data_IF_961174670757
#
_entry.id   IF_961174670757
#
_cell.length_a   1.000
_cell.length_b   1.000
_cell.length_c   1.000
_cell.angle_alpha   90.00
_cell.angle_beta   90.00
_cell.angle_gamma   90.00
#
_symmetry.space_group_name_H-M   'P 1'
#
loop_
_entity.id
_entity.type
_entity.pdbx_description
1 polymer ?
#
# COMPACT_ATOMS: atom_id res chain seq x y z
N UNK A 1 -29.67 15.40 29.97
CA UNK A 1 -28.19 16.25 30.33
C UNK A 1 -27.50 15.82 28.79
N UNK A 2 -26.17 16.74 28.46
CA UNK A 2 -25.44 16.91 27.56
C UNK A 2 -24.13 16.73 28.17
N UNK A 3 -23.03 15.24 27.49
CA UNK A 3 -22.15 15.05 27.10
C UNK A 3 -21.48 14.95 26.20
N UNK A 4 -21.55 16.39 25.55
CA UNK A 4 -20.55 16.51 24.05
C UNK A 4 -19.51 16.69 24.65
N UNK A 5 -18.47 15.42 24.54
CA UNK A 5 -17.49 15.15 24.04
C UNK A 5 -16.70 15.96 23.13
N UNK A 6 -15.77 17.17 23.41
CA UNK A 6 -15.01 17.87 23.26
C UNK A 6 -13.84 17.08 22.33
N UNK A 7 -14.33 17.56 21.37
CA UNK A 7 -12.80 16.91 19.93
C UNK A 7 -12.02 17.93 20.10
N UNK A 8 -10.64 17.20 21.07
CA UNK A 8 -9.65 17.64 21.16
C UNK A 8 -9.18 17.63 19.22
N UNK A 9 -7.65 19.18 19.22
CA UNK A 9 -7.20 19.17 18.26
C UNK A 9 -5.92 18.25 17.77
N UNK A 10 -6.45 17.07 17.55
CA UNK A 10 -5.50 15.95 16.96
C UNK A 10 -6.43 15.14 16.67
N UNK A 11 -5.48 14.78 15.05
CA UNK A 11 -6.42 14.00 13.93
C UNK A 11 -6.98 12.44 14.79
N UNK A 12 -7.61 11.72 14.05
CA UNK A 12 -7.81 10.54 14.67
C UNK A 12 -6.71 9.19 14.16
N UNK A 13 -6.23 8.62 15.51
CA UNK A 13 -5.26 7.68 15.80
C UNK A 13 -5.52 5.96 15.27
N UNK A 14 -4.44 5.24 15.17
CA UNK A 14 -4.71 4.21 14.79
C UNK A 14 -4.92 3.41 16.43
N UNK A 15 -4.07 3.78 17.23
CA UNK A 15 -4.22 3.90 18.82
C UNK A 15 -5.97 3.71 19.30
N UNK A 16 -6.68 5.01 19.18
CA UNK A 16 -7.60 5.84 19.17
C UNK A 16 -8.26 4.88 18.89
N UNK A 17 -8.76 4.33 17.16
CA UNK A 17 -9.42 3.57 17.01
C UNK A 17 -9.39 2.15 17.34
N UNK A 18 -8.03 1.62 18.02
CA UNK A 18 -7.81 0.06 18.52
C UNK A 18 -8.85 0.60 20.04
N UNK A 19 -8.70 1.49 20.84
CA UNK A 19 -9.39 1.43 21.92
C UNK A 19 -10.64 1.74 21.64
N UNK A 20 -11.20 2.32 20.77
CA UNK A 20 -12.21 2.60 20.94
C UNK A 20 -13.34 1.01 20.53
N UNK A 21 -12.60 0.30 19.32
CA UNK A 21 -13.03 -0.87 19.00
C UNK A 21 -13.09 -1.58 20.18
N UNK A 22 -11.69 -2.04 21.00
CA UNK A 22 -11.67 -2.43 21.96
C UNK A 22 -13.26 -2.80 22.88
N UNK A 23 -13.34 -0.97 23.54
CA UNK A 23 -14.33 -0.88 23.98
C UNK A 23 -15.60 -1.29 23.42
N UNK A 24 -15.96 -1.00 21.89
CA UNK A 24 -17.50 -1.33 21.37
C UNK A 24 -17.76 -2.81 21.47
N UNK A 25 -16.45 -3.54 21.01
CA UNK A 25 -16.80 -5.36 21.65
C UNK A 25 -16.96 -5.82 22.54
N UNK A 26 -15.85 -5.33 23.87
CA UNK A 26 -16.42 -5.47 25.13
C UNK A 26 -17.81 -5.39 25.70
N UNK A 27 -18.30 -4.07 25.30
CA UNK A 27 -19.64 -3.71 25.68
C UNK A 27 -20.83 -4.95 25.38
N UNK A 28 -20.61 -5.40 24.20
CA UNK A 28 -21.11 -6.10 23.58
C UNK A 28 -20.70 -8.21 23.58
N UNK A 29 -20.28 -7.99 24.71
CA UNK A 29 -19.45 -9.48 24.83
C UNK A 29 -19.15 -9.61 23.38
N UNK A 30 -18.41 -9.29 22.23
CA UNK A 30 -18.20 -9.82 20.90
C UNK A 30 -16.85 -10.33 21.15
N UNK A 31 -15.79 -10.03 22.13
CA UNK A 31 -14.74 -11.02 22.35
C UNK A 31 -14.49 -12.48 22.22
N UNK A 32 -15.77 -13.16 22.51
CA UNK A 32 -16.40 -14.71 22.43
C UNK A 32 -16.36 -14.83 20.68
N UNK A 33 -16.30 -13.81 19.48
CA UNK A 33 -16.07 -13.84 18.45
C UNK A 33 -15.10 -13.57 17.78
N UNK A 34 -14.31 -12.90 18.16
CA UNK A 34 -13.24 -12.34 17.74
C UNK A 34 -11.76 -12.93 17.96
N UNK A 35 -12.13 -13.93 17.07
CA UNK A 35 -10.59 -15.12 17.21
C UNK A 35 -10.09 -14.26 16.02
N UNK A 36 -8.66 -14.35 15.61
CA UNK A 36 -8.06 -13.66 14.42
C UNK A 36 -8.48 -14.47 13.26
N UNK A 37 -8.66 -15.66 12.93
CA UNK A 37 -9.20 -15.78 11.90
C UNK A 37 -10.35 -15.18 11.30
N UNK A 38 -11.31 -15.51 12.41
CA UNK A 38 -12.78 -14.69 12.18
C UNK A 38 -12.81 -13.53 11.98
N UNK A 39 -11.71 -12.36 12.14
CA UNK A 39 -11.56 -11.09 11.89
C UNK A 39 -10.85 -11.44 10.65
N UNK A 40 -10.11 -12.16 10.34
CA UNK A 40 -9.35 -12.10 9.09
C UNK A 40 -10.50 -12.09 8.12
N UNK A 41 -11.53 -13.12 7.86
CA UNK A 41 -12.40 -13.51 6.89
C UNK A 41 -13.74 -12.35 6.97
N UNK A 42 -13.89 -11.86 8.09
CA UNK A 42 -14.36 -10.56 7.96
C UNK A 42 -13.95 -9.10 7.17
N UNK A 43 -12.60 -9.13 7.83
CA UNK A 43 -11.72 -8.33 6.76
C UNK A 43 -11.74 -8.29 5.38
N UNK A 44 -11.56 -9.70 4.73
CA UNK A 44 -11.86 -10.35 3.15
C UNK A 44 -13.05 -9.88 2.94
N UNK A 45 -14.40 -9.71 4.11
CA UNK A 45 -15.37 -10.05 3.33
C UNK A 45 -15.65 -8.20 3.05
N UNK A 46 -15.74 -7.62 3.72
CA UNK A 46 -15.47 -5.93 3.87
C UNK A 46 -14.47 -5.51 2.49
N UNK A 47 -13.41 -5.92 2.23
CA UNK A 47 -12.73 -6.03 1.07
C UNK A 47 -13.76 -6.65 -0.12
N UNK A 48 -14.23 -7.86 -0.35
CA UNK A 48 -15.38 -7.75 -0.95
C UNK A 48 -16.19 -6.42 -0.95
N UNK A 49 -16.39 -5.93 -0.50
CA UNK A 49 -17.75 -5.15 -0.30
C UNK A 49 -17.44 -3.40 -0.73
N UNK A 50 -16.17 -3.47 -0.54
CA UNK A 50 -15.21 -2.19 -1.21
C UNK A 50 -15.19 -2.40 -2.91
N UNK A 51 -14.70 -3.74 -3.02
CA UNK A 51 -14.67 -3.99 -4.63
C UNK A 51 -16.10 -3.86 -5.68
N UNK A 52 -16.76 -4.38 -4.89
CA UNK A 52 -18.16 -4.67 -5.63
C UNK A 52 -18.58 -2.43 -5.74
N UNK A 53 -17.94 -1.68 -5.08
CA UNK A 53 -17.98 -0.72 -5.59
C UNK A 53 -17.45 -0.19 -6.93
N UNK A 54 -16.72 -0.91 -7.10
CA UNK A 54 -15.38 -0.76 -8.44
C UNK A 54 -15.57 -1.33 -9.85
N UNK A 55 -16.43 -2.57 -9.43
CA UNK A 55 -16.79 -4.04 -10.24
C UNK A 55 -16.91 -3.49 -11.76
N UNK A 56 -17.96 -2.63 -11.80
CA UNK A 56 -18.50 -2.30 -13.36
C UNK A 56 -18.13 -0.75 -13.30
N UNK A 57 -17.24 -0.03 -12.75
CA UNK A 57 -16.96 1.37 -13.20
C UNK A 57 -15.64 1.73 -14.38
N UNK A 58 -15.02 0.69 -14.84
CA UNK A 58 -14.23 0.61 -15.97
C UNK A 58 -12.82 1.69 -15.12
N UNK A 59 -12.72 2.76 -15.82
CA UNK A 59 -10.96 3.40 -15.48
C UNK A 59 -11.60 4.68 -14.17
N UNK A 60 -11.36 4.81 -13.29
CA UNK A 60 -11.70 6.13 -12.41
C UNK A 60 -10.90 7.05 -12.21
N UNK A 61 -11.27 8.30 -12.29
CA UNK A 61 -10.52 9.55 -12.78
C UNK A 61 -9.91 9.20 -11.10
N UNK A 62 -8.94 9.86 -10.43
CA UNK A 62 -8.67 10.58 -9.35
C UNK A 62 -9.43 11.56 -8.87
N UNK A 63 -9.45 11.41 -7.47
CA UNK A 63 -10.82 12.66 -6.95
C UNK A 63 -12.15 12.87 -7.25
N UNK A 64 -12.53 11.36 -8.13
CA UNK A 64 -14.31 10.88 -8.07
C UNK A 64 -14.75 11.99 -8.48
N UNK A 65 -14.39 13.05 -9.75
CA UNK A 65 -15.38 13.90 -10.23
C UNK A 65 -17.00 13.65 -10.29
N UNK A 66 -17.09 12.84 -11.07
CA UNK A 66 -18.30 12.11 -11.48
C UNK A 66 -19.11 11.38 -10.56
N UNK A 67 -18.64 10.56 -9.36
CA UNK A 67 -19.49 10.46 -8.24
C UNK A 67 -20.26 11.18 -7.58
N UNK A 68 -21.57 10.66 -7.44
CA UNK A 68 -22.39 11.46 -6.10
C UNK A 68 -22.25 11.14 -5.17
N UNK A 69 -22.61 12.57 -4.12
CA UNK A 69 -21.92 12.65 -2.30
C UNK A 69 -22.39 11.29 -2.05
N UNK A 70 -23.66 10.18 -2.13
CA UNK A 70 -24.02 9.46 -1.76
C UNK A 70 -22.96 7.69 -2.15
N UNK A 71 -22.33 7.65 -3.34
CA UNK A 71 -21.61 6.89 -3.69
C UNK A 71 -20.33 7.29 -2.89
N UNK A 72 -19.51 8.27 -2.42
CA UNK A 72 -18.47 8.65 -2.17
C UNK A 72 -18.37 8.81 -0.49
N UNK A 73 -19.76 8.53 0.16
CA UNK A 73 -20.05 8.19 1.63
C UNK A 73 -19.88 6.42 1.97
N UNK A 74 -20.90 5.85 0.84
CA UNK A 74 -20.66 4.41 0.81
C UNK A 74 -19.08 3.91 0.50
N UNK A 75 -18.10 4.19 -0.60
CA UNK A 75 -17.08 4.03 -0.42
C UNK A 75 -16.04 4.31 0.91
N UNK A 76 -16.67 5.18 1.72
CA UNK A 76 -15.99 6.02 3.19
C UNK A 76 -16.05 4.60 4.05
N UNK A 77 -17.41 4.60 3.57
CA UNK A 77 -17.72 3.54 4.93
C UNK A 77 -16.91 2.30 4.74
N UNK A 78 -17.20 1.74 3.71
CA UNK A 78 -16.20 0.24 3.49
C UNK A 78 -15.08 0.20 3.50
N UNK A 79 -13.90 1.06 2.71
CA UNK A 79 -13.05 1.90 3.34
C UNK A 79 -13.02 1.93 4.88
N UNK A 80 -13.59 2.37 5.83
CA UNK A 80 -13.72 2.51 6.94
C UNK A 80 -13.57 1.27 7.91
N UNK A 81 -14.73 0.21 6.62
CA UNK A 81 -14.96 -1.22 8.02
C UNK A 81 -13.25 -2.10 7.67
N UNK A 82 -12.94 -2.27 6.01
CA UNK A 82 -11.27 -2.49 6.02
C UNK A 82 -10.26 -2.40 7.23
N UNK A 83 -10.37 -1.06 7.32
CA UNK A 83 -9.75 0.07 8.23
C UNK A 83 -10.02 -0.77 9.79
N UNK A 84 -11.50 -0.55 10.06
CA UNK A 84 -11.69 -0.92 11.44
C UNK A 84 -11.33 -2.32 11.76
N UNK A 85 -11.59 -3.38 10.71
CA UNK A 85 -10.98 -4.86 10.91
C UNK A 85 -9.89 -5.38 11.18
N UNK A 86 -8.87 -4.48 10.13
CA UNK A 86 -7.61 -4.74 10.41
C UNK A 86 -7.16 -4.09 11.74
N UNK A 87 -7.52 -2.79 12.15
CA UNK A 87 -6.87 -2.52 13.82
C UNK A 87 -7.40 -3.36 14.59
N UNK A 88 -8.68 -4.18 14.42
CA UNK A 88 -9.01 -5.30 15.60
C UNK A 88 -8.64 -6.19 15.50
N UNK A 89 -7.89 -6.49 14.67
CA UNK A 89 -7.01 -8.02 14.13
C UNK A 89 -5.93 -7.51 14.40
N UNK A 90 -5.38 -6.63 14.27
CA UNK A 90 -4.24 -6.11 15.15
C UNK A 90 -3.89 -5.98 16.58
N UNK A 91 -4.91 -6.09 17.05
CA UNK A 91 -4.71 -5.80 18.76
C UNK A 91 -4.86 -6.80 19.00
N UNK A 92 -6.04 -8.26 18.15
CA UNK A 92 -6.34 -9.32 18.98
C UNK A 92 -4.57 -10.02 18.90
N UNK A 93 -4.33 -9.87 17.41
CA UNK A 93 -2.57 -10.45 17.78
C UNK A 93 -1.49 -9.79 17.92
N UNK A 94 -2.07 -8.90 19.12
CA UNK A 94 -0.64 -8.02 19.74
C UNK A 94 0.32 -7.31 19.22
N UNK A 95 -0.17 -7.09 17.97
CA UNK A 95 0.65 -6.16 16.85
C UNK A 95 0.52 -4.69 16.94
N UNK A 96 1.65 -3.57 17.03
CA UNK A 96 1.49 -2.38 16.96
C UNK A 96 1.35 -1.88 15.61
N UNK A 97 0.33 -2.07 15.42
CA UNK A 97 -0.24 -1.55 13.66
C UNK A 97 0.29 -0.04 13.08
N UNK A 98 0.80 0.72 13.72
CA UNK A 98 1.49 1.89 13.72
C UNK A 98 2.39 1.89 13.67
N UNK A 99 3.56 1.40 14.10
CA UNK A 99 5.13 0.75 13.82
C UNK A 99 4.92 0.13 13.00
N UNK A 100 4.32 -1.09 12.98
CA UNK A 100 4.53 -2.05 11.76
C UNK A 100 4.46 -1.34 10.25
N UNK A 101 3.75 -0.69 10.06
CA UNK A 101 3.30 0.51 9.27
C UNK A 101 4.21 1.40 8.62
N UNK A 102 4.97 1.96 10.02
CA UNK A 102 6.47 2.58 9.16
C UNK A 102 7.22 1.82 9.25
N UNK A 103 8.27 0.94 10.22
CA UNK A 103 8.90 0.27 9.46
C UNK A 103 8.73 -0.26 7.78
N UNK A 104 7.86 -1.07 7.83
CA UNK A 104 7.43 -1.36 6.66
C UNK A 104 7.67 -0.42 5.68
N UNK A 105 6.96 0.39 5.77
CA UNK A 105 7.56 1.97 4.56
C UNK A 105 9.30 2.38 4.64
N UNK A 106 9.90 2.28 5.55
CA UNK A 106 11.56 2.42 5.56
C UNK A 106 12.01 1.26 4.37
N UNK A 107 11.64 -0.33 4.78
CA UNK A 107 11.64 -1.04 3.82
C UNK A 107 10.94 -1.22 2.54
N UNK A 108 10.29 -0.37 2.17
CA UNK A 108 9.82 0.21 0.92
C UNK A 108 10.55 1.23 0.20
N UNK A 109 11.36 1.92 0.90
CA UNK A 109 12.30 2.79 0.50
C UNK A 109 13.56 2.22 0.13
N UNK A 110 13.89 1.24 1.00
CA UNK A 110 15.14 0.68 0.47
C UNK A 110 14.84 0.01 -0.61
N UNK A 111 13.71 -0.83 -0.53
CA UNK A 111 13.12 -2.12 -2.23
C UNK A 111 13.01 -0.79 -3.55
N UNK A 112 12.31 0.87 -3.12
CA UNK A 112 12.48 1.28 -4.27
C UNK A 112 13.21 2.28 -4.14
N UNK A 113 14.36 2.39 -4.40
CA UNK A 113 15.27 3.81 -4.08
C UNK A 113 14.44 4.94 -4.84
N UNK A 114 14.71 6.36 -4.53
CA UNK A 114 14.26 7.74 -5.36
C UNK A 114 14.78 7.53 -7.03
N UNK A 115 16.06 7.47 -7.19
CA UNK A 115 16.53 6.90 -8.23
C UNK A 115 16.78 6.46 -9.33
N UNK A 116 16.27 5.34 -8.94
CA UNK A 116 15.77 3.80 -9.78
C UNK A 116 14.05 3.96 -9.78
N UNK A 117 13.54 4.31 -9.30
CA UNK A 117 11.53 4.45 -9.21
C UNK A 117 10.93 6.04 -9.68
N UNK A 118 11.57 6.65 -9.68
CA UNK A 118 10.88 8.04 -9.96
C UNK A 118 10.39 7.77 -11.06
N UNK A 119 8.74 8.48 -11.35
CA UNK A 119 8.35 7.86 -12.52
C UNK A 119 8.00 6.68 -13.32
N UNK A 120 8.48 5.80 -12.47
CA UNK A 120 8.97 4.17 -12.96
C UNK A 120 7.64 3.60 -11.96
N UNK A 121 6.50 2.90 -12.30
CA UNK A 121 6.05 1.43 -12.08
C UNK A 121 6.87 0.33 -12.09
N UNK A 122 8.13 0.24 -12.09
CA UNK A 122 8.49 -1.54 -12.62
C UNK A 122 8.57 -2.02 -11.52
N UNK A 123 8.51 -3.16 -11.54
CA UNK A 123 9.21 -3.94 -9.88
C UNK A 123 10.77 -3.55 -9.79
N UNK A 124 10.90 -3.68 -8.83
CA UNK A 124 12.24 -3.99 -7.86
C UNK A 124 13.12 -4.87 -8.37
N UNK A 125 12.70 -5.93 -9.11
CA UNK A 125 13.42 -7.05 -10.15
C UNK A 125 13.78 -6.52 -11.14
N UNK A 126 12.90 -5.63 -11.67
CA UNK A 126 13.43 -5.14 -12.94
C UNK A 126 14.10 -3.88 -13.28
N UNK A 127 14.01 -3.20 -11.59
CA UNK A 127 15.06 -1.83 -11.35
C UNK A 127 16.96 -2.15 -10.85
N UNK A 128 16.69 -3.47 -10.27
CA UNK A 128 18.26 -3.73 -10.44
C UNK A 128 18.54 -5.11 -11.54
N UNK A 129 18.13 -5.23 -12.70
CA UNK A 129 18.48 -5.91 -13.65
C UNK A 129 18.78 -4.55 -14.90
N UNK A 130 18.29 -3.18 -14.56
CA UNK A 130 18.96 -2.69 -15.24
C UNK A 130 20.38 -1.98 -15.17
N UNK A 131 20.75 -1.68 -14.00
CA UNK A 131 21.64 -1.47 -13.88
C UNK A 131 23.15 -2.47 -14.12
N UNK A 132 22.94 -3.87 -13.97
CA UNK A 132 23.81 -4.88 -14.31
C UNK A 132 24.18 -4.83 -15.88
N UNK A 133 23.17 -4.40 -16.74
CA UNK A 133 23.29 -4.20 -18.33
C UNK A 133 23.70 -2.86 -18.49
N UNK A 134 24.15 -1.52 -18.19
CA UNK A 134 24.62 -0.57 -18.21
C UNK A 134 26.08 -0.36 -17.39
N UNK A 135 26.36 -1.21 -16.56
CA UNK A 135 27.69 -1.32 -16.23
C UNK A 135 28.67 -1.73 -17.06
N UNK A 136 28.44 -2.50 -18.41
CA UNK A 136 28.79 -3.53 -19.13
C UNK A 136 29.15 -2.69 -20.83
N UNK A 137 28.64 -1.65 -21.06
CA UNK A 137 29.49 -0.99 -21.64
C UNK A 137 30.32 0.49 -22.18
N UNK A 138 31.12 0.08 -20.42
CA UNK A 138 31.75 1.51 -20.86
C UNK A 138 32.99 0.01 -21.08
N UNK A 139 33.58 -1.20 -21.30
CA UNK A 139 34.51 -1.35 -21.40
C UNK A 139 35.20 -1.82 -22.41
N UNK A 140 34.97 -1.10 -23.82
CA UNK A 140 35.72 -1.09 -24.95
C UNK A 140 36.07 -0.35 -26.05
N UNK A 141 37.29 0.29 -25.63
CA UNK A 141 37.61 1.51 -26.33
C UNK A 141 38.97 1.90 -25.77
N UNK A 142 40.24 0.81 -26.41
CA UNK A 142 41.46 1.22 -26.40
C UNK A 142 42.22 0.50 -27.92
N UNK A 143 42.85 1.36 -28.94
CA UNK A 143 42.85 1.00 -30.02
C UNK A 143 44.30 0.07 -30.13
N UNK A 144 44.02 -0.41 -30.85
CA UNK A 144 45.45 -0.36 -32.33
C UNK A 144 45.48 -0.24 -33.49
N UNK A 145 45.68 0.79 -33.72
CA UNK A 145 46.51 0.63 -35.33
C UNK A 145 47.30 -0.03 -35.84
N UNK A 146 47.51 -0.48 -37.12
CA UNK A 146 48.82 -0.64 -37.69
C UNK A 146 48.34 -1.94 -38.46
N UNK A 147 49.29 -1.58 -39.89
CA UNK A 147 49.32 -0.71 -41.62
C UNK A 147 49.75 -2.02 -42.73
N UNK A 148 48.63 -1.86 -43.60
CA UNK A 148 49.16 -2.18 -44.36
C UNK A 148 49.24 -3.94 -45.32
N UNK A 149 48.55 -4.18 -46.61
CA UNK A 149 48.94 -4.74 -48.03
C UNK A 149 48.20 -4.53 -48.75
N UNK A 150 48.31 -4.30 -50.12
CA UNK A 150 47.61 -5.20 -51.42
C UNK A 150 47.21 -6.30 -50.97
N UNK A 151 46.15 -6.37 -52.02
CA UNK A 151 46.09 -7.11 -53.49
C UNK A 151 44.49 -7.31 -54.38
N UNK A 152 44.74 -6.79 -55.29
CA UNK A 152 44.10 -6.67 -56.31
C UNK A 152 42.89 -8.42 -56.99
N UNK A 153 41.87 -7.63 -57.51
CA UNK A 153 41.45 -8.90 -58.31
C UNK A 153 39.71 -8.64 -59.04
N UNK A 154 39.72 -7.89 -59.57
CA UNK A 154 38.43 -8.18 -60.89
C UNK A 154 37.56 -7.02 -60.49
#
# INVERSE_FOLDING_TARGET
MTTGVAEKEGGVTLEHLRKRMAEFAKERDWDQFHSPRNLLLALVGEVGELSEIFQWKGEVPRGLPDWKDGEKQHLGEELSDVLLYLVRLSDICGIDLGKAALHKLELNAIKYPVMLSKGSSKKYTQINTAEKDNGNRGATGISNSDSSKSNSGV
#
